data_IF_651705484389
#
_entry.id   IF_651705484389
#
_cell.length_a   1.000
_cell.length_b   1.000
_cell.length_c   1.000
_cell.angle_alpha   90.00
_cell.angle_beta   90.00
_cell.angle_gamma   90.00
#
_symmetry.space_group_name_H-M   'P 1'
#
loop_
_entity.id
_entity.type
_entity.pdbx_description
1 polymer ?
#
# COMPACT_ATOMS: atom_id res chain seq x y z
N UNK A 1 -19.10 -2.08 -47.41
CA UNK A 1 -19.06 -3.07 -46.37
C UNK A 1 -17.64 -3.15 -46.12
N UNK A 2 -16.97 -2.62 -44.49
CA UNK A 2 -17.76 -2.70 -43.45
C UNK A 2 -16.73 -2.10 -42.69
N UNK A 3 -16.99 -0.94 -41.65
CA UNK A 3 -16.11 -0.41 -41.01
C UNK A 3 -16.05 -1.23 -39.92
N UNK A 4 -14.21 -1.02 -39.63
CA UNK A 4 -14.21 -1.60 -38.01
C UNK A 4 -14.10 -0.21 -37.13
N UNK A 5 -14.82 0.58 -36.47
CA UNK A 5 -14.60 1.22 -35.69
C UNK A 5 -14.54 0.44 -33.75
N UNK A 6 -13.66 0.91 -33.23
CA UNK A 6 -13.21 0.37 -31.85
C UNK A 6 -11.78 0.48 -31.49
N UNK A 7 -10.87 0.95 -30.99
CA UNK A 7 -11.03 2.07 -30.26
C UNK A 7 -9.65 2.47 -29.60
N UNK A 8 -9.37 4.23 -29.97
CA UNK A 8 -8.18 4.47 -29.63
C UNK A 8 -8.24 4.96 -28.11
N UNK A 9 -8.66 4.51 -27.07
CA UNK A 9 -8.98 5.02 -25.90
C UNK A 9 -8.02 4.03 -24.70
N UNK A 10 -6.85 3.78 -25.35
CA UNK A 10 -5.72 3.53 -23.84
C UNK A 10 -5.29 4.91 -23.55
N UNK A 11 -6.18 5.54 -22.71
CA UNK A 11 -5.67 6.33 -21.80
C UNK A 11 -4.66 6.51 -20.84
N UNK A 12 -4.03 5.46 -20.54
CA UNK A 12 -2.74 5.22 -20.09
C UNK A 12 -1.83 5.08 -20.76
N UNK A 13 -1.34 4.49 -22.42
CA UNK A 13 -0.47 4.92 -22.92
C UNK A 13 0.09 5.83 -23.23
N UNK A 14 -0.52 6.74 -22.85
CA UNK A 14 0.21 8.12 -22.95
C UNK A 14 0.53 9.06 -21.32
N UNK A 15 1.46 8.07 -21.05
CA UNK A 15 2.37 8.31 -19.63
C UNK A 15 3.58 9.00 -20.36
N UNK A 16 3.98 10.61 -20.32
CA UNK A 16 5.27 11.35 -20.86
C UNK A 16 6.23 11.27 -19.68
N UNK A 17 6.51 10.19 -18.84
CA UNK A 17 7.08 9.64 -18.06
C UNK A 17 8.65 9.43 -18.84
N UNK A 18 8.71 9.19 -20.11
CA UNK A 18 9.55 8.43 -21.12
C UNK A 18 10.49 10.09 -21.42
N UNK A 19 9.58 10.97 -21.56
CA UNK A 19 10.65 12.29 -22.02
C UNK A 19 10.97 12.95 -20.93
N UNK A 20 9.96 12.79 -19.95
CA UNK A 20 10.41 13.81 -18.32
C UNK A 20 11.71 13.29 -17.97
N UNK A 21 11.92 11.80 -18.13
CA UNK A 21 13.49 11.41 -17.55
C UNK A 21 14.66 11.93 -18.21
N UNK A 22 14.26 12.85 -19.49
CA UNK A 22 15.76 13.54 -20.05
C UNK A 22 16.09 14.37 -19.66
N UNK A 23 15.76 15.73 -18.75
CA UNK A 23 15.18 16.83 -18.60
C UNK A 23 15.96 17.09 -17.09
N UNK A 24 15.85 16.17 -16.28
CA UNK A 24 15.78 16.94 -14.75
C UNK A 24 16.93 17.10 -14.07
N UNK A 25 16.89 18.50 -13.73
CA UNK A 25 17.90 18.44 -12.46
C UNK A 25 18.09 17.52 -11.42
N UNK A 26 19.27 17.19 -10.47
CA UNK A 26 19.49 16.44 -10.08
C UNK A 26 18.46 16.63 -8.68
N UNK A 27 18.46 18.04 -8.16
CA UNK A 27 17.63 18.48 -7.18
C UNK A 27 15.75 18.12 -7.32
N UNK A 28 15.58 18.25 -8.83
CA UNK A 28 13.89 17.88 -8.65
C UNK A 28 13.87 16.20 -8.60
N UNK A 29 15.08 15.64 -9.28
CA UNK A 29 15.11 13.85 -9.55
C UNK A 29 14.98 13.49 -7.73
N UNK A 30 15.54 14.52 -6.96
CA UNK A 30 15.89 13.88 -5.67
C UNK A 30 14.50 13.64 -4.74
N UNK A 31 13.79 15.08 -5.22
CA UNK A 31 12.27 15.60 -4.28
C UNK A 31 11.62 14.70 -5.29
N UNK A 32 11.23 14.18 -6.48
CA UNK A 32 10.56 13.38 -7.06
C UNK A 32 10.20 11.91 -6.46
N UNK A 33 12.18 11.84 -6.51
CA UNK A 33 11.97 10.30 -5.71
C UNK A 33 12.03 10.18 -4.45
N UNK A 34 11.88 11.24 -3.86
CA UNK A 34 11.76 11.13 -1.78
C UNK A 34 9.96 11.04 -2.16
N UNK A 35 9.24 11.63 -2.55
CA UNK A 35 7.72 11.74 -3.01
C UNK A 35 7.69 10.47 -3.12
N UNK A 36 8.20 9.54 -4.21
CA UNK A 36 7.93 8.56 -5.09
C UNK A 36 7.68 7.47 -3.81
N UNK A 37 9.67 7.37 -3.27
CA UNK A 37 9.61 6.38 -2.06
C UNK A 37 8.62 6.86 -0.49
N UNK A 38 8.04 7.65 -0.28
CA UNK A 38 6.95 7.95 0.64
C UNK A 38 5.83 7.53 -0.23
N UNK A 39 5.30 7.91 -0.84
CA UNK A 39 3.86 6.88 -1.66
C UNK A 39 3.93 5.82 -1.53
N UNK A 40 5.50 4.72 -2.31
CA UNK A 40 5.69 3.65 -1.99
C UNK A 40 5.13 3.02 -0.64
N UNK A 41 5.70 3.70 0.09
CA UNK A 41 5.85 3.36 1.80
C UNK A 41 4.23 3.24 2.41
N UNK A 42 3.54 4.27 1.95
CA UNK A 42 2.17 4.38 2.37
C UNK A 42 1.27 3.01 1.96
N UNK A 43 1.44 3.42 0.50
CA UNK A 43 0.91 2.29 -0.42
C UNK A 43 1.44 0.98 0.45
N UNK A 44 2.37 0.68 0.78
CA UNK A 44 2.74 -0.93 1.28
C UNK A 44 2.40 -1.28 2.31
N UNK A 45 2.49 -0.16 3.34
CA UNK A 45 2.18 0.05 4.87
C UNK A 45 0.50 -0.17 4.49
N UNK A 46 -0.34 0.26 3.83
CA UNK A 46 -1.69 -0.03 3.53
C UNK A 46 -2.30 -1.32 3.39
N UNK A 47 -1.18 -1.71 2.13
CA UNK A 47 -1.46 -3.13 1.87
C UNK A 47 -1.48 -4.51 2.94
N UNK A 48 0.03 -4.25 3.67
CA UNK A 48 0.05 -4.86 5.01
C UNK A 48 -0.89 -4.66 6.09
N UNK A 49 -1.47 -3.81 6.60
CA UNK A 49 -2.39 -3.48 7.15
C UNK A 49 -3.46 -4.29 7.03
N UNK A 50 -4.18 -4.37 5.58
CA UNK A 50 -5.27 -5.33 5.03
C UNK A 50 -5.12 -6.34 4.68
N UNK A 51 -4.29 -7.16 4.65
CA UNK A 51 -3.71 -8.16 5.15
C UNK A 51 -3.96 -8.87 5.93
N UNK A 52 -3.44 -7.94 7.07
CA UNK A 52 -4.00 -8.91 8.63
C UNK A 52 -5.22 -8.43 9.22
N UNK A 53 -5.98 -7.38 9.09
CA UNK A 53 -7.22 -7.37 8.95
C UNK A 53 -8.32 -8.26 8.40
N UNK A 54 -7.55 -8.84 7.32
CA UNK A 54 -8.80 -9.81 6.12
C UNK A 54 -8.31 -11.41 6.54
N UNK A 55 -7.24 -11.60 7.68
CA UNK A 55 -6.10 -12.77 7.82
C UNK A 55 -7.28 -14.06 8.41
N UNK A 56 -8.74 -13.76 9.12
CA UNK A 56 -10.10 -14.39 9.67
C UNK A 56 -10.96 -14.73 8.98
N UNK A 57 -10.65 -14.12 7.28
CA UNK A 57 -11.40 -13.89 6.53
C UNK A 57 -12.90 -12.80 6.59
N UNK A 58 -12.81 -11.97 7.53
CA UNK A 58 -13.73 -10.79 7.66
C UNK A 58 -12.68 -9.93 8.15
N UNK A 59 -12.54 -8.57 7.25
CA UNK A 59 -12.20 -7.09 8.60
C UNK A 59 -13.68 -6.78 9.20
N UNK A 60 -13.88 -6.56 10.36
CA UNK A 60 -14.72 -5.72 10.90
C UNK A 60 -14.56 -4.33 11.14
N UNK A 61 -15.80 -3.63 10.96
CA UNK A 61 -15.47 -2.41 11.44
C UNK A 61 -14.95 -1.84 12.37
N UNK A 62 -14.33 -2.46 13.48
CA UNK A 62 -13.06 -1.58 14.48
C UNK A 62 -11.88 -1.99 13.36
N UNK A 63 -11.39 -3.08 13.08
CA UNK A 63 -10.45 -3.00 12.39
C UNK A 63 -9.89 -1.99 11.48
N UNK A 64 -11.15 -2.02 10.33
CA UNK A 64 -10.62 -1.08 9.54
C UNK A 64 -10.48 0.69 10.08
N UNK A 65 -11.90 1.19 11.18
CA UNK A 65 -11.21 1.99 11.94
C UNK A 65 -9.84 2.11 13.07
N UNK A 66 -9.04 1.04 13.52
CA UNK A 66 -7.79 1.11 14.24
C UNK A 66 -6.59 1.22 12.91
N UNK A 67 -6.82 0.59 11.68
CA UNK A 67 -6.36 1.30 10.50
C UNK A 67 -6.29 3.06 10.29
N UNK A 68 -7.38 3.44 9.50
CA UNK A 68 -7.55 4.37 9.80
C UNK A 68 -7.16 5.75 11.35
N UNK A 69 -7.04 5.14 12.00
CA UNK A 69 -6.26 5.78 12.98
C UNK A 69 -5.30 5.54 13.67
N UNK A 70 -4.45 4.57 12.86
CA UNK A 70 -2.77 4.79 13.35
C UNK A 70 -2.05 5.20 12.27
N UNK A 71 -2.95 5.25 11.08
CA UNK A 71 -2.39 6.07 10.14
C UNK A 71 -2.16 7.40 10.14
N UNK A 72 -3.62 7.79 10.56
CA UNK A 72 -3.54 9.22 10.97
C UNK A 72 -2.63 9.77 12.32
N UNK A 73 -1.90 8.82 13.13
CA UNK A 73 -1.34 9.26 14.10
C UNK A 73 0.48 8.81 13.73
N UNK A 74 0.38 8.32 12.71
CA UNK A 74 1.88 7.77 12.33
C UNK A 74 2.60 9.01 11.81
N UNK A 75 4.17 9.53 12.26
CA UNK A 75 4.46 10.68 11.87
C UNK A 75 5.14 10.27 10.76
N UNK A 76 5.32 9.57 10.23
CA UNK A 76 5.77 8.98 8.79
C UNK A 76 4.70 9.44 7.43
N UNK A 77 3.84 9.19 7.90
CA UNK A 77 2.46 9.04 7.27
C UNK A 77 1.78 10.79 7.35
N UNK A 78 2.18 11.33 8.34
CA UNK A 78 2.07 12.95 8.80
C UNK A 78 1.84 13.80 7.23
N UNK A 79 2.65 13.54 5.46
CA UNK A 79 3.46 13.83 5.18
C UNK A 79 1.97 13.90 3.77
N UNK A 80 1.46 12.76 4.12
CA UNK A 80 0.01 12.74 3.47
C UNK A 80 -1.62 12.79 3.34
N UNK A 81 -2.05 13.56 2.76
CA UNK A 81 -3.50 14.03 3.00
C UNK A 81 -4.21 12.68 3.48
N UNK A 82 -5.44 13.04 4.32
CA UNK A 82 -5.90 11.98 5.55
C UNK A 82 -6.92 11.51 4.02
N UNK A 83 -7.33 12.13 3.53
CA UNK A 83 -8.51 11.99 2.09
C UNK A 83 -7.61 11.01 1.58
N UNK A 84 -6.53 11.00 0.81
CA UNK A 84 -6.01 10.02 -0.01
C UNK A 84 -5.39 8.71 0.73
N UNK A 85 -4.99 8.84 1.93
CA UNK A 85 -5.03 7.96 2.99
C UNK A 85 -6.26 6.93 3.12
N UNK A 86 -7.67 7.63 3.18
CA UNK A 86 -8.67 6.91 3.44
C UNK A 86 -9.22 6.69 2.17
N UNK A 87 -8.93 7.20 1.15
CA UNK A 87 -9.01 6.68 -0.37
C UNK A 87 -8.48 5.69 -0.73
N UNK A 88 -7.32 5.52 -0.06
CA UNK A 88 -7.01 3.96 -0.63
C UNK A 88 -7.02 3.25 0.29
N UNK A 89 -7.18 3.57 1.77
CA UNK A 89 -7.81 1.90 2.59
C UNK A 89 -9.46 1.54 2.20
N UNK A 90 -9.70 2.80 1.36
CA UNK A 90 -11.52 2.28 1.47
C UNK A 90 -11.50 1.40 -0.48
N UNK A 91 -10.70 1.62 -0.95
CA UNK A 91 -10.02 1.19 -2.34
C UNK A 91 -9.45 -0.05 -2.13
N UNK A 92 -8.42 -1.00 -1.14
CA UNK A 92 -8.23 -1.95 -0.69
C UNK A 92 -9.65 -2.44 -0.17
N UNK A 93 -10.76 -1.80 0.45
CA UNK A 93 -11.62 -2.61 1.33
C UNK A 93 -12.63 -3.01 0.06
N UNK A 94 -12.73 -2.08 -0.55
CA UNK A 94 -13.58 -2.42 -1.66
C UNK A 94 -13.15 -3.88 -2.19
N UNK A 95 -11.63 -3.77 -2.99
CA UNK A 95 -10.68 -4.83 -3.48
C UNK A 95 -11.32 -6.60 -2.80
N UNK A 96 -11.27 -6.09 -1.80
CA UNK A 96 -10.77 -7.21 -0.22
C UNK A 96 -12.94 -8.20 -0.62
N UNK A 97 -13.23 -6.67 -0.53
CA UNK A 97 -15.47 -7.46 -0.98
C UNK A 97 -15.48 -8.27 -2.02
N UNK A 98 -14.76 -7.31 -3.45
CA UNK A 98 -15.21 -7.95 -4.54
C UNK A 98 -14.95 -9.40 -4.79
N UNK A 99 -13.03 -9.70 -4.44
CA UNK A 99 -12.58 -10.84 -4.88
C UNK A 99 -11.24 -10.84 -3.89
N UNK A 100 -11.00 -11.46 -2.69
CA UNK A 100 -10.46 -11.92 -1.55
C UNK A 100 -9.28 -12.45 -1.94
N UNK A 101 -9.35 -13.10 -2.64
CA UNK A 101 -7.89 -14.04 -3.11
C UNK A 101 -7.04 -12.90 -4.32
N UNK A 102 -7.86 -12.26 -5.16
CA UNK A 102 -7.09 -11.46 -5.83
C UNK A 102 -6.72 -10.05 -5.14
N UNK A 103 -7.37 -9.66 -4.31
CA UNK A 103 -6.88 -8.78 -3.30
C UNK A 103 -5.54 -9.14 -2.78
N UNK A 104 -5.84 -10.53 -1.93
CA UNK A 104 -4.09 -10.48 -1.45
C UNK A 104 -3.56 -10.63 -2.31
N UNK A 105 -3.58 -10.96 -3.34
CA UNK A 105 -2.21 -11.29 -4.43
C UNK A 105 -1.78 -9.97 -4.45
N UNK A 106 -2.82 -9.01 -4.97
CA UNK A 106 -2.18 -7.54 -5.35
C UNK A 106 -1.49 -6.80 -4.02
N UNK A 107 -2.24 -7.27 -2.67
CA UNK A 107 -1.53 -6.55 -1.99
C UNK A 107 -0.11 -7.02 -1.42
N UNK A 108 -0.17 -8.46 -1.69
CA UNK A 108 1.42 -8.82 -1.59
C UNK A 108 2.23 -8.06 -2.47
N UNK A 109 1.98 -7.76 -3.49
CA UNK A 109 2.64 -7.36 -4.80
C UNK A 109 3.26 -6.17 -4.30
N UNK A 110 2.31 -5.45 -3.97
CA UNK A 110 2.90 -3.92 -3.53
C UNK A 110 3.71 -4.34 -2.41
N UNK A 111 3.75 -4.88 -1.21
CA UNK A 111 4.77 -5.01 -0.22
C UNK A 111 5.98 -5.49 -0.94
N UNK A 112 5.92 -6.49 -1.94
CA UNK A 112 7.50 -7.12 -2.17
C UNK A 112 7.87 -6.19 -3.41
N UNK A 113 7.12 -5.52 -3.93
CA UNK A 113 7.45 -4.58 -5.08
C UNK A 113 8.02 -2.85 -4.71
N UNK A 114 7.83 -2.90 -3.64
CA UNK A 114 7.92 -1.25 -2.98
C UNK A 114 9.39 -1.05 -2.92
N UNK A 115 10.15 0.03 -3.35
CA UNK A 115 11.31 0.30 -3.37
C UNK A 115 11.40 0.84 -1.91
N UNK A 116 11.04 0.08 -1.22
CA UNK A 116 11.30 0.36 0.92
C UNK A 116 12.83 0.11 1.18
N UNK A 117 12.93 1.59 1.89
CA UNK A 117 14.49 1.50 3.02
C UNK A 117 14.59 0.43 3.30
N UNK A 118 15.30 -0.36 4.61
CA UNK A 118 15.18 -1.09 5.46
C UNK A 118 14.30 -0.38 7.13
N UNK A 119 14.67 1.17 6.97
CA UNK A 119 13.91 1.59 8.28
C UNK A 119 12.56 1.72 7.68
N UNK A 120 11.76 2.08 6.84
CA UNK A 120 10.99 1.52 6.29
C UNK A 120 9.54 0.57 6.36
N UNK A 121 10.65 -0.45 5.82
CA UNK A 121 10.00 -1.73 6.03
C UNK A 121 9.73 -1.92 7.50
N UNK A 122 11.22 -1.69 8.36
CA UNK A 122 10.70 -1.68 9.85
C UNK A 122 9.44 -0.73 10.83
N UNK A 123 9.59 0.20 10.00
CA UNK A 123 8.25 1.22 10.40
C UNK A 123 6.72 -0.05 9.70
N UNK A 124 6.54 -0.39 8.82
CA UNK A 124 6.15 -1.01 8.36
C UNK A 124 5.33 -1.80 9.47
N UNK A 125 6.31 -2.87 9.73
CA UNK A 125 6.23 -3.99 10.42
C UNK A 125 5.85 -3.63 11.94
N UNK A 126 6.17 -1.95 12.45
CA UNK A 126 5.92 -1.81 13.64
C UNK A 126 4.30 -0.72 13.88
N UNK A 127 3.76 -0.52 12.65
CA UNK A 127 2.53 -0.15 12.25
C UNK A 127 1.62 -1.09 12.48
N UNK A 128 2.17 -2.41 11.79
CA UNK A 128 1.30 -3.71 11.83
C UNK A 128 1.12 -4.05 12.92
N UNK A 129 2.45 -4.15 14.05
CA UNK A 129 2.07 -4.71 15.49
C UNK A 129 1.27 -4.20 15.80
N UNK A 130 1.09 -2.29 15.96
CA UNK A 130 0.21 -1.56 16.53
C UNK A 130 -1.03 -1.69 16.60
N UNK A 131 -1.17 -2.39 15.03
CA UNK A 131 -2.53 -2.72 14.97
C UNK A 131 -3.50 -3.69 15.26
N UNK A 132 -2.23 -4.75 15.51
CA UNK A 132 -2.60 -6.22 16.18
C UNK A 132 -2.73 -6.18 17.94
N UNK A 133 -2.29 -5.08 18.41
CA UNK A 133 -2.26 -4.69 19.90
C UNK A 133 -3.12 -3.40 19.89
N UNK A 134 -4.15 -2.99 19.05
CA UNK A 134 -5.28 -1.97 19.57
C UNK A 134 -6.65 -2.17 20.26
N UNK A 135 -6.83 -3.71 20.32
CA UNK A 135 -7.98 -4.09 21.24
C UNK A 135 -7.63 -4.74 22.27
N UNK A 136 -6.23 -5.50 22.39
CA UNK A 136 -5.31 -6.15 23.27
C UNK A 136 -6.09 -7.71 23.11
N UNK A 137 -6.22 -8.11 22.30
CA UNK A 137 -6.48 -9.54 21.84
C UNK A 137 -5.42 -9.94 20.36
N UNK A 138 -4.54 -10.62 20.50
CA UNK A 138 -3.97 -11.11 19.82
C UNK A 138 -4.90 -12.62 19.16
N UNK A 139 -5.00 -12.27 17.54
CA UNK A 139 -5.34 -13.41 16.84
C UNK A 139 -4.45 -14.16 16.47
N UNK A 140 -4.35 -15.77 15.94
CA UNK A 140 -3.50 -16.38 15.76
C UNK A 140 -3.40 -16.37 14.59
N UNK A 141 -4.48 -16.11 13.85
CA UNK A 141 -4.59 -15.47 12.06
C UNK A 141 -3.68 -14.24 11.83
N UNK A 142 -4.06 -13.34 12.60
CA UNK A 142 -3.21 -12.24 12.44
C UNK A 142 -1.78 -11.95 12.80
N UNK A 143 -1.18 -12.95 13.80
CA UNK A 143 -0.21 -13.19 14.13
C UNK A 143 0.93 -14.22 12.91
N UNK A 144 -0.18 -15.24 12.51
CA UNK A 144 0.38 -15.66 11.15
C UNK A 144 0.55 -14.84 9.69
N UNK A 145 -0.13 -13.78 9.53
CA UNK A 145 -0.69 -12.84 8.73
C UNK A 145 0.63 -12.13 8.84
N UNK A 146 0.96 -10.90 9.92
CA UNK A 146 1.97 -10.69 10.72
C UNK A 146 3.57 -11.06 10.34
N UNK A 147 3.40 -12.63 10.16
CA UNK A 147 4.99 -13.28 9.87
C UNK A 147 5.48 -13.10 8.56
N UNK A 148 3.76 -13.25 7.64
CA UNK A 148 3.76 -13.48 6.44
C UNK A 148 4.31 -12.40 5.88
N UNK A 149 3.94 -11.12 6.01
CA UNK A 149 4.28 -9.69 5.89
C UNK A 149 6.01 -9.62 5.93
N UNK A 150 6.16 -10.22 7.16
CA UNK A 150 7.60 -9.89 7.76
C UNK A 150 8.68 -10.44 7.01
N UNK A 151 8.35 -11.06 6.15
CA UNK A 151 9.11 -12.37 5.79
C UNK A 151 9.37 -11.78 4.15
N UNK A 152 8.06 -10.85 4.05
CA UNK A 152 8.25 -10.49 2.40
C UNK A 152 9.26 -9.18 2.78
N UNK A 153 10.65 -9.77 1.70
CA UNK A 153 11.61 -8.73 1.89
C UNK A 153 11.38 -8.08 0.44
N UNK A 154 11.19 -6.61 0.71
CA UNK A 154 10.80 -5.46 -0.49
C UNK A 154 12.65 -5.82 -1.34
N UNK A 155 11.86 -5.38 -2.69
CA UNK A 155 13.48 -5.04 -3.36
C UNK A 155 14.41 -4.19 -3.04
N UNK A 156 14.19 -3.17 -2.36
CA UNK A 156 14.62 -2.19 -1.64
C UNK A 156 15.55 -2.55 -0.33
N UNK A 157 15.04 -3.70 0.40
CA UNK A 157 15.59 -4.50 1.12
C UNK A 157 16.77 -4.91 0.84
N UNK A 158 18.09 -3.76 1.51
CA UNK A 158 19.20 -4.58 1.17
C UNK A 158 19.95 -3.64 2.53
#
# INVERSE_FOLDING_TARGET
MTKFHSNDDDIFARRPLAELRARLDRHTLAAEADVAGQEAFMEAAIAAAMIIAHADGEADDAERRRIVSLFRTNPMLQGFSTDDVAREIEAHTHAFAADRDSALGRARAYIVTADLTNPQFRSLIQICMSVLEADGIRHSFEEEALAEVASMRPWGYR
#
